data_IF_777094259847
#
_entry.id   IF_777094259847
#
_cell.length_a   1.000
_cell.length_b   1.000
_cell.length_c   1.000
_cell.angle_alpha   90.00
_cell.angle_beta   90.00
_cell.angle_gamma   90.00
#
_symmetry.space_group_name_H-M   'P 1'
#
loop_
_entity.id
_entity.type
_entity.pdbx_description
1 polymer ?
#
# COMPACT_ATOMS: atom_id res chain seq x y z
N UNK A 1 -2.03 -4.18 -9.12
CA UNK A 1 -3.48 -3.95 -9.18
C UNK A 1 -3.61 -4.41 -11.15
N UNK A 2 -3.05 -3.93 -11.89
CA UNK A 2 -3.10 -4.21 -13.67
C UNK A 2 -3.52 -5.30 -13.69
N UNK A 3 -2.96 -6.40 -13.17
CA UNK A 3 -3.19 -8.26 -13.57
C UNK A 3 -4.74 -8.47 -13.25
N UNK A 4 -5.25 -7.92 -12.00
CA UNK A 4 -6.81 -7.91 -11.45
C UNK A 4 -7.78 -7.16 -12.44
N UNK A 5 -7.22 -5.83 -13.14
CA UNK A 5 -8.18 -4.99 -14.03
C UNK A 5 -8.82 -6.09 -14.79
N UNK A 6 -10.41 -6.74 -15.49
CA UNK A 6 -10.83 -7.01 -16.22
C UNK A 6 -11.53 -8.78 -15.96
N UNK A 7 -10.44 -8.88 -14.71
CA UNK A 7 -11.20 -9.84 -13.96
C UNK A 7 -12.61 -10.04 -13.51
N UNK A 8 -13.19 -10.94 -13.56
CA UNK A 8 -14.80 -11.42 -12.61
C UNK A 8 -14.45 -11.22 -10.96
N UNK A 9 -13.45 -11.40 -10.53
CA UNK A 9 -13.32 -11.58 -9.35
C UNK A 9 -12.97 -10.22 -8.66
N UNK A 10 -13.21 -10.12 -7.70
CA UNK A 10 -13.19 -8.95 -6.66
C UNK A 10 -12.51 -8.92 -6.10
N UNK A 11 -11.20 -8.13 -5.84
CA UNK A 11 -10.22 -7.50 -5.27
C UNK A 11 -10.31 -6.10 -4.54
N UNK A 12 -10.11 -6.55 -3.53
CA UNK A 12 -10.20 -5.13 -2.20
C UNK A 12 -8.76 -4.42 -1.92
N UNK A 13 -9.22 -3.21 -1.60
CA UNK A 13 -7.45 -2.75 -2.09
C UNK A 13 -7.53 -1.65 -1.01
N UNK A 14 -6.76 -1.40 0.12
CA UNK A 14 -6.98 -0.75 1.03
C UNK A 14 -5.94 -0.34 1.16
N UNK A 15 -5.94 1.05 2.05
CA UNK A 15 -4.45 2.28 2.36
C UNK A 15 -4.54 2.70 1.33
N UNK A 16 -4.78 3.08 0.03
CA UNK A 16 -4.77 3.60 -1.12
C UNK A 16 -5.73 4.81 -1.63
N UNK A 17 -6.81 5.28 -0.35
CA UNK A 17 -7.57 5.93 -0.57
C UNK A 17 -7.60 7.76 -1.40
N UNK A 18 -6.01 8.25 -0.83
CA UNK A 18 -5.65 9.43 -1.38
C UNK A 18 -4.87 9.27 -2.44
N UNK A 19 -4.76 7.87 -2.66
CA UNK A 19 -3.69 7.58 -4.18
C UNK A 19 -4.40 7.13 -5.23
N UNK A 20 -5.95 7.38 -5.42
CA UNK A 20 -6.74 6.28 -5.82
C UNK A 20 -6.83 6.79 -7.39
N UNK A 21 -6.55 8.05 -7.99
CA UNK A 21 -6.81 9.20 -8.73
C UNK A 21 -4.76 8.80 -9.41
N UNK A 22 -3.93 9.07 -8.60
CA UNK A 22 -2.84 8.22 -9.45
C UNK A 22 -2.72 7.18 -9.77
N UNK A 23 -3.36 5.66 -8.55
CA UNK A 23 -3.44 4.68 -9.17
C UNK A 23 -4.08 4.53 -10.65
N UNK A 24 -5.33 5.24 -10.65
CA UNK A 24 -6.22 5.17 -11.95
C UNK A 24 -5.62 5.66 -13.12
N UNK A 25 -4.66 7.08 -12.96
CA UNK A 25 -4.04 7.50 -14.07
C UNK A 25 -2.91 6.52 -14.62
N UNK A 26 -1.88 5.81 -13.38
CA UNK A 26 -0.98 5.23 -13.78
C UNK A 26 -1.38 3.54 -14.35
N UNK A 27 -2.46 3.24 -14.43
CA UNK A 27 -3.47 1.97 -15.15
C UNK A 27 -3.57 2.53 -16.25
N UNK A 28 -4.37 3.59 -16.64
CA UNK A 28 -4.51 4.23 -18.00
C UNK A 28 -3.89 4.36 -18.98
N UNK A 29 -2.61 4.90 -18.43
CA UNK A 29 -1.46 5.18 -19.34
C UNK A 29 -0.57 3.67 -19.32
N UNK A 30 -0.93 2.80 -18.24
CA UNK A 30 -0.21 1.11 -18.82
C UNK A 30 -1.45 0.82 -19.54
N UNK A 31 -2.74 1.30 -20.51
CA UNK A 31 -3.33 0.73 -21.18
C UNK A 31 -4.36 -0.19 -20.79
N UNK A 32 -4.52 0.05 -20.12
CA UNK A 32 -5.87 -0.78 -19.04
C UNK A 32 -7.26 0.15 -19.47
N UNK A 33 -8.55 -0.60 -20.33
CA UNK A 33 -9.79 0.04 -20.14
C UNK A 33 -10.03 1.20 -19.47
N UNK A 34 -10.96 2.13 -19.64
CA UNK A 34 -11.87 2.50 -18.26
C UNK A 34 -12.53 1.78 -17.64
N UNK A 35 -13.55 0.90 -18.03
CA UNK A 35 -14.22 0.07 -17.80
C UNK A 35 -14.00 -0.93 -16.48
N UNK A 36 -12.05 -1.59 -17.02
CA UNK A 36 -11.35 -2.19 -15.98
C UNK A 36 -10.83 -1.49 -15.00
N UNK A 37 -11.01 -0.09 -14.58
CA UNK A 37 -10.31 0.41 -13.99
C UNK A 37 -10.07 0.36 -13.00
N UNK A 38 -9.86 0.50 -11.59
CA UNK A 38 -10.43 0.19 -10.02
C UNK A 38 -11.25 1.30 -9.89
N UNK A 39 -12.67 0.96 -9.50
CA UNK A 39 -13.32 1.86 -8.41
C UNK A 39 -13.06 2.54 -7.05
N UNK A 40 -12.80 3.49 -7.10
CA UNK A 40 -12.37 4.04 -5.67
C UNK A 40 -14.03 4.66 -4.75
N UNK A 41 -14.44 3.75 -3.73
CA UNK A 41 -15.49 3.88 -2.64
C UNK A 41 -15.60 4.69 -1.95
N UNK A 42 -16.49 5.44 -1.90
CA UNK A 42 -16.47 6.76 -1.19
C UNK A 42 -17.39 6.85 0.07
N UNK A 43 -17.50 7.28 1.06
CA UNK A 43 -18.77 7.89 1.66
C UNK A 43 -19.92 8.00 1.05
N UNK A 44 -19.83 8.64 0.17
CA UNK A 44 -20.95 9.62 -0.71
C UNK A 44 -21.46 8.35 -1.56
N UNK A 45 -21.10 7.57 -2.47
CA UNK A 45 -21.55 6.50 -2.84
C UNK A 45 -22.93 5.92 -1.47
N UNK A 46 -23.81 5.82 -2.11
CA UNK A 46 -25.35 4.76 -1.87
C UNK A 46 -24.60 3.19 -1.30
N UNK A 47 -25.49 2.54 -0.62
CA UNK A 47 -25.18 1.60 -0.09
C UNK A 47 -25.75 0.65 -1.76
N UNK A 48 -26.68 1.00 -2.30
CA UNK A 48 -26.78 0.14 -3.56
C UNK A 48 -25.75 0.38 -4.44
N UNK A 49 -25.39 1.45 -4.88
CA UNK A 49 -24.52 1.77 -5.99
C UNK A 49 -22.76 1.07 -5.24
N UNK A 50 -22.51 0.73 -3.77
CA UNK A 50 -21.00 0.01 -3.70
C UNK A 50 -21.53 -1.51 -3.95
N UNK A 51 -22.93 -1.70 -3.86
CA UNK A 51 -23.07 -3.67 -3.78
C UNK A 51 -23.22 -3.78 -5.66
N UNK A 52 -22.76 -2.61 -6.48
CA UNK A 52 -23.33 -3.27 -8.07
C UNK A 52 -21.94 -2.76 -8.30
N UNK A 53 -20.87 -1.99 -7.50
CA UNK A 53 -19.72 -1.96 -7.66
C UNK A 53 -18.57 -3.40 -7.56
N UNK A 54 -19.33 -3.64 -6.33
CA UNK A 54 -18.44 -5.29 -5.53
C UNK A 54 -19.06 -6.41 -6.85
N UNK A 55 -20.63 -6.37 -7.21
CA UNK A 55 -21.00 -7.12 -8.19
C UNK A 55 -20.43 -7.08 -9.38
N UNK A 56 -20.23 -5.96 -10.07
CA UNK A 56 -19.23 -5.69 -11.53
C UNK A 56 -18.00 -6.55 -11.50
N UNK A 57 -17.21 -6.75 -9.88
CA UNK A 57 -15.98 -7.48 -9.88
C UNK A 57 -14.45 -6.59 -10.08
N UNK A 58 -13.80 -7.15 -10.37
CA UNK A 58 -12.42 -6.44 -10.31
C UNK A 58 -11.65 -5.93 -8.79
N UNK A 59 -10.62 -4.54 -9.26
CA UNK A 59 -10.07 -3.93 -7.82
C UNK A 59 -11.16 -3.07 -7.79
N UNK A 60 -11.03 -3.17 -6.35
CA UNK A 60 -12.06 -1.72 -5.65
C UNK A 60 -11.11 -1.35 -4.98
N UNK A 61 -11.43 0.45 -5.11
CA UNK A 61 -10.30 0.69 -3.81
C UNK A 61 -11.53 1.26 -2.58
N UNK A 62 -11.08 1.00 -1.37
CA UNK A 62 -12.24 0.99 -0.30
C UNK A 62 -11.37 1.15 0.67
N UNK A 63 -12.08 2.24 1.82
CA UNK A 63 -11.11 2.44 3.27
C UNK A 63 -12.16 1.28 4.30
N UNK A 64 -10.86 0.51 5.17
CA UNK A 64 -11.30 -0.35 5.98
C UNK A 64 -12.57 0.22 6.75
N UNK A 65 -12.62 1.17 7.00
CA UNK A 65 -14.26 1.30 7.87
C UNK A 65 -15.67 1.15 6.78
N UNK A 66 -15.50 1.53 5.67
CA UNK A 66 -16.33 1.50 5.05
C UNK A 66 -16.62 -0.29 4.31
N UNK A 67 -15.30 -0.85 4.13
CA UNK A 67 -15.23 -2.82 4.06
C UNK A 67 -15.60 -3.32 5.06
N UNK A 68 -15.02 -3.08 6.33
CA UNK A 68 -15.89 -3.77 7.90
C UNK A 68 -17.31 -3.09 8.07
N UNK A 69 -17.53 -2.57 7.51
CA UNK A 69 -18.95 -2.17 7.93
C UNK A 69 -19.97 -2.91 6.84
N UNK A 70 -19.60 -3.16 5.24
CA UNK A 70 -20.13 -3.74 4.33
C UNK A 70 -20.04 -5.50 4.38
N UNK A 71 -18.92 -5.74 5.10
CA UNK A 71 -18.59 -7.32 5.39
C UNK A 71 -19.47 -7.71 6.33
N UNK A 72 -19.62 -7.22 7.72
CA UNK A 72 -20.35 -7.12 9.01
C UNK A 72 -22.00 -7.25 8.42
N UNK A 73 -22.38 -6.13 7.75
CA UNK A 73 -23.79 -6.06 7.64
C UNK A 73 -24.68 -7.20 6.37
N UNK A 74 -22.98 -8.23 5.73
CA UNK A 74 -23.26 -8.70 4.39
C UNK A 74 -23.61 -8.29 3.41
N UNK A 75 -23.59 -7.10 3.32
CA UNK A 75 -23.70 -6.30 1.77
C UNK A 75 -22.63 -7.08 0.59
N UNK A 76 -21.82 -7.57 1.24
CA UNK A 76 -20.37 -8.00 0.71
C UNK A 76 -20.09 -9.60 1.57
N UNK A 77 -20.34 -10.49 0.81
CA UNK A 77 -19.81 -11.79 1.32
C UNK A 77 -19.04 -11.68 1.08
N UNK A 78 -18.00 -11.97 2.23
CA UNK A 78 -16.14 -12.30 2.12
C UNK A 78 -15.67 -13.54 1.49
N UNK A 79 -16.66 -14.31 1.13
CA UNK A 79 -16.23 -15.29 0.31
C UNK A 79 -16.78 -14.94 -1.14
N UNK A 80 -16.90 -14.23 -1.52
CA UNK A 80 -17.01 -13.49 -2.85
C UNK A 80 -15.69 -12.46 -3.09
N UNK A 81 -15.69 -12.12 -2.54
CA UNK A 81 -13.82 -11.46 -2.23
C UNK A 81 -12.89 -12.63 -2.39
N UNK A 82 -12.05 -12.09 -3.77
CA UNK A 82 -11.05 -13.40 -4.06
C UNK A 82 -9.47 -12.84 -3.19
N UNK A 83 -9.34 -11.76 -2.97
CA UNK A 83 -8.38 -11.34 -1.75
C UNK A 83 -8.31 -9.85 -2.05
N UNK A 84 -7.30 -8.89 -0.96
CA UNK A 84 -7.09 -8.20 -0.74
C UNK A 84 -5.11 -7.87 -0.72
N UNK A 85 -5.49 -6.60 -1.29
CA UNK A 85 -3.87 -5.64 -1.38
C UNK A 85 -3.94 -4.42 -0.49
N UNK A 86 -2.82 -4.52 0.59
CA UNK A 86 -2.98 -3.27 1.42
C UNK A 86 -1.57 -2.59 1.28
N UNK A 87 -2.03 -1.43 0.66
CA UNK A 87 -0.89 -0.71 0.88
C UNK A 87 -0.29 -0.26 2.73
N UNK A 88 0.82 0.25 2.35
CA UNK A 88 2.02 0.64 3.86
C UNK A 88 1.71 -0.22 4.64
N UNK A 89 1.60 -1.52 4.58
CA UNK A 89 1.69 -2.65 5.66
C UNK A 89 2.89 -2.11 6.63
N UNK A 90 3.60 -1.25 6.85
CA UNK A 90 4.50 -1.10 8.16
C UNK A 90 3.66 -0.61 8.96
N UNK A 91 2.46 0.82 8.61
CA UNK A 91 1.84 0.95 9.44
C UNK A 91 0.89 -0.04 10.04
N UNK A 92 0.40 -1.37 9.64
CA UNK A 92 -0.39 -2.29 10.60
C UNK A 92 -0.09 -2.10 11.69
N UNK A 93 -0.93 -2.25 13.24
CA UNK A 93 -1.07 -2.28 13.93
C UNK A 93 -2.43 -3.07 14.97
N UNK A 94 -2.36 -3.56 15.93
CA UNK A 94 -3.67 -4.70 15.97
C UNK A 94 -4.47 -3.94 16.40
N UNK A 95 -4.81 -2.55 17.00
CA UNK A 95 -5.89 -1.49 17.08
C UNK A 95 -5.80 -1.12 15.68
N UNK A 96 -5.09 -1.06 14.42
CA UNK A 96 -5.35 -0.71 12.80
C UNK A 96 -6.64 -0.86 12.41
N UNK A 97 -7.57 -0.40 11.85
CA UNK A 97 -8.88 -0.48 10.36
C UNK A 97 -8.41 -1.44 9.89
N UNK A 98 -7.33 -1.93 9.35
CA UNK A 98 -6.92 -2.33 8.67
C UNK A 98 -6.69 -3.66 8.91
N UNK A 99 -6.41 -3.72 10.13
CA UNK A 99 -5.94 -5.28 10.57
C UNK A 99 -6.94 -6.04 11.17
N UNK A 100 -8.12 -5.21 11.45
CA UNK A 100 -9.44 -5.92 12.16
C UNK A 100 -10.06 -6.09 10.68
N UNK A 101 -10.40 -5.52 9.75
CA UNK A 101 -10.41 -5.69 8.47
C UNK A 101 -10.19 -7.28 8.07
N UNK A 102 -8.93 -7.54 7.76
CA UNK A 102 -8.31 -7.75 7.39
C UNK A 102 -8.60 -10.14 8.39
N UNK A 103 -8.66 -9.47 9.68
CA UNK A 103 -9.13 -10.63 10.77
C UNK A 103 -10.39 -11.37 10.14
N UNK A 104 -11.33 -10.60 10.26
CA UNK A 104 -13.27 -10.98 9.60
C UNK A 104 -12.28 -11.45 7.86
N UNK A 105 -11.88 -10.78 7.23
CA UNK A 105 -11.86 -11.77 6.28
C UNK A 105 -11.26 -12.68 6.16
N UNK A 106 -10.07 -13.20 7.10
CA UNK A 106 -9.80 -14.94 6.89
C UNK A 106 -10.70 -15.54 7.67
N UNK A 107 -11.24 -14.65 8.42
CA UNK A 107 -12.25 -15.95 9.69
C UNK A 107 -13.34 -16.26 8.74
N UNK A 108 -13.74 -15.51 7.86
CA UNK A 108 -15.35 -15.75 6.71
C UNK A 108 -14.37 -16.47 5.49
N UNK A 109 -13.30 -16.04 5.04
CA UNK A 109 -12.29 -16.79 4.08
C UNK A 109 -11.03 -16.87 4.09
N UNK A 110 -10.67 -18.19 4.22
CA UNK A 110 -9.40 -18.82 4.68
C UNK A 110 -8.59 -19.07 3.11
N UNK A 111 -9.61 -19.14 2.30
CA UNK A 111 -8.51 -19.59 0.95
C UNK A 111 -8.15 -17.98 -0.06
N UNK A 112 -9.05 -16.82 0.50
CA UNK A 112 -8.84 -15.77 0.02
C UNK A 112 -6.93 -14.91 0.02
N UNK A 113 -6.64 -14.30 -1.43
CA UNK A 113 -5.01 -14.28 -0.81
C UNK A 113 -5.16 -12.95 -0.49
N UNK A 114 -3.46 -12.67 0.03
CA UNK A 114 -3.58 -11.28 1.03
C UNK A 114 -2.48 -10.91 0.51
N UNK A 115 -2.26 -10.11 -0.52
CA UNK A 115 -1.04 -9.50 -0.60
C UNK A 115 -0.57 -7.84 0.18
N UNK A 116 0.57 -7.60 1.10
CA UNK A 116 0.88 -6.36 1.83
C UNK A 116 1.92 -5.94 1.05
N UNK A 117 2.05 -4.51 0.72
CA UNK A 117 3.00 -3.74 0.34
C UNK A 117 3.46 -2.91 1.41
N UNK A 118 4.93 -2.76 0.91
CA UNK A 118 5.49 -1.59 2.04
C UNK A 118 6.57 -0.73 1.51
N UNK A 119 6.80 0.60 0.98
CA UNK A 119 8.00 1.21 0.80
C UNK A 119 8.86 1.92 1.94
N UNK A 120 8.54 1.81 3.14
CA UNK A 120 9.16 1.77 4.57
C UNK A 120 9.71 0.75 4.90
N UNK A 121 10.86 0.36 4.64
CA UNK A 121 11.84 -1.15 5.16
C UNK A 121 12.09 -0.64 6.51
N UNK A 122 12.20 0.55 6.72
CA UNK A 122 13.33 0.90 8.07
C UNK A 122 12.31 0.62 8.90
N UNK A 123 11.09 0.79 8.93
CA UNK A 123 9.73 0.88 10.21
C UNK A 123 9.76 -0.44 9.95
N UNK A 124 9.49 -1.46 9.21
CA UNK A 124 9.90 -3.12 9.42
C UNK A 124 11.08 -3.39 10.11
N UNK A 125 12.28 -2.72 10.10
CA UNK A 125 13.15 -3.27 10.88
C UNK A 125 13.98 -2.80 12.11
N UNK A 126 12.74 -1.53 12.28
CA UNK A 126 12.87 -1.39 13.52
C UNK A 126 12.11 -1.60 14.64
N UNK A 127 12.71 -1.19 15.83
CA UNK A 127 12.12 -2.22 17.05
C UNK A 127 12.25 -4.01 17.35
N UNK A 128 11.15 -3.97 18.26
CA UNK A 128 11.29 -5.67 18.16
C UNK A 128 10.17 -6.53 17.54
N UNK A 129 10.89 -7.22 16.79
CA UNK A 129 9.64 -7.89 16.48
C UNK A 129 8.43 -7.44 15.08
N UNK A 130 8.94 -6.09 14.71
CA UNK A 130 8.15 -5.45 13.71
C UNK A 130 7.75 -5.97 12.34
N UNK A 131 8.53 -6.44 12.14
CA UNK A 131 8.73 -7.03 10.78
C UNK A 131 7.41 -8.30 10.98
N UNK A 132 7.39 -9.01 11.86
CA UNK A 132 6.66 -10.58 11.91
C UNK A 132 5.70 -10.47 12.32
N UNK A 133 5.14 -8.72 13.37
CA UNK A 133 3.93 -8.84 13.72
C UNK A 133 3.17 -8.47 12.53
N UNK A 134 4.15 -7.76 11.59
CA UNK A 134 2.99 -7.25 10.21
C UNK A 134 2.75 -8.21 9.51
N UNK A 135 3.40 -9.29 9.44
CA UNK A 135 3.69 -10.68 8.94
C UNK A 135 2.09 -10.97 9.50
N UNK A 136 2.03 -11.69 10.60
CA UNK A 136 1.19 -11.96 11.62
C UNK A 136 -0.10 -11.22 11.34
N UNK A 137 -0.12 -9.92 11.38
CA UNK A 137 -1.50 -8.97 11.06
C UNK A 137 -2.09 -9.01 9.51
N UNK A 138 -1.21 -9.50 8.73
CA UNK A 138 -1.46 -9.28 6.85
C UNK A 138 -1.46 -11.42 7.05
N UNK A 139 -1.63 -12.06 8.01
CA UNK A 139 -2.16 -13.47 7.76
C UNK A 139 -0.79 -13.79 6.66
N UNK A 140 0.19 -13.63 5.75
CA UNK A 140 1.15 -14.44 5.37
C UNK A 140 2.35 -14.72 5.67
N UNK A 141 2.84 -15.76 5.09
CA UNK A 141 4.43 -16.44 5.89
C UNK A 141 5.17 -15.94 4.91
N UNK A 142 5.34 -14.80 3.45
CA UNK A 142 6.37 -15.29 2.33
C UNK A 142 6.64 -13.97 2.75
N UNK A 143 7.91 -13.01 2.71
CA UNK A 143 8.29 -11.71 2.39
C UNK A 143 9.39 -11.73 1.37
N UNK A 144 8.94 -11.24 0.33
CA UNK A 144 9.93 -10.40 -0.81
C UNK A 144 10.57 -8.92 -0.62
N UNK A 145 11.89 -9.37 -0.99
CA UNK A 145 12.64 -7.89 -0.48
C UNK A 145 13.11 -7.36 -2.08
N UNK A 146 12.76 -5.95 -2.27
CA UNK A 146 13.50 -5.84 -3.86
C UNK A 146 14.15 -4.63 -3.39
N UNK A 147 15.32 -4.22 -2.74
CA UNK A 147 16.35 -3.72 -2.67
C UNK A 147 16.54 -2.85 -4.11
N UNK A 148 16.81 -1.54 -3.97
CA UNK A 148 17.67 -0.79 -5.49
C UNK A 148 18.52 -1.56 -6.06
N UNK A 149 19.65 -2.02 -5.14
CA UNK A 149 20.56 -3.32 -5.48
C UNK A 149 20.08 -4.23 -6.36
N UNK A 150 19.16 -4.71 -6.45
CA UNK A 150 18.46 -5.95 -6.76
C UNK A 150 18.54 -5.76 -8.47
N UNK A 151 19.57 -6.77 -9.30
CA UNK A 151 19.48 -7.08 -10.68
C UNK A 151 18.38 -6.26 -11.40
N UNK A 152 17.84 -7.03 -11.51
CA UNK A 152 16.34 -6.71 -12.20
C UNK A 152 15.32 -4.80 -11.52
N UNK A 153 15.87 -4.57 -10.35
CA UNK A 153 15.84 -2.97 -10.16
C UNK A 153 16.69 -2.30 -10.52
N UNK A 154 17.86 -2.38 -10.45
CA UNK A 154 19.26 -1.71 -11.56
C UNK A 154 18.99 -1.73 -12.65
N UNK A 155 18.52 -2.71 -13.59
CA UNK A 155 18.70 -2.71 -14.83
C UNK A 155 17.05 -1.96 -15.43
N UNK A 156 16.65 -1.72 -14.52
CA UNK A 156 15.33 -0.71 -14.82
C UNK A 156 15.74 0.87 -14.28
N UNK A 157 16.51 0.61 -13.43
CA UNK A 157 16.72 2.16 -13.05
C UNK A 157 17.97 3.34 -13.78
N UNK A 158 18.94 1.79 -13.92
CA UNK A 158 20.01 2.52 -14.72
C UNK A 158 19.70 2.90 -16.67
N UNK A 159 18.73 2.19 -16.73
CA UNK A 159 17.94 2.56 -18.55
C UNK A 159 19.03 4.08 -18.89
N UNK A 160 18.82 4.05 -19.92
CA UNK A 160 19.42 4.79 -20.46
C UNK A 160 18.87 6.41 -20.85
N UNK A 161 17.06 5.71 -20.77
CA UNK A 161 16.05 6.83 -20.88
C UNK A 161 16.03 7.22 -19.44
N UNK A 162 16.44 6.88 -18.41
CA UNK A 162 15.96 6.76 -16.76
C UNK A 162 17.03 7.86 -15.87
N UNK A 163 18.29 7.39 -16.30
CA UNK A 163 19.21 8.12 -15.86
C UNK A 163 19.45 9.34 -15.61
N UNK A 164 18.96 10.20 -14.33
CA UNK A 164 19.55 11.74 -14.80
C UNK A 164 20.54 12.03 -14.53
N UNK A 165 21.46 13.10 -15.46
CA UNK A 165 22.38 13.71 -15.22
C UNK A 165 22.48 14.30 -13.51
N UNK A 166 24.07 14.30 -12.96
CA UNK A 166 23.76 14.77 -11.52
C UNK A 166 25.15 15.48 -11.31
N UNK A 167 25.06 16.89 -10.93
CA UNK A 167 26.00 17.52 -10.45
C UNK A 167 26.52 17.68 -8.96
N UNK A 168 27.19 17.28 -8.41
CA UNK A 168 27.29 17.49 -7.34
C UNK A 168 28.34 18.89 -6.90
N UNK A 169 27.63 19.81 -6.05
CA UNK A 169 28.15 20.70 -5.73
C UNK A 169 28.38 20.56 -4.28
N UNK A 170 29.45 20.42 -4.07
CA UNK A 170 30.05 20.87 -2.72
C UNK A 170 30.24 22.52 -2.20
N UNK A 171 29.48 22.86 -1.21
CA UNK A 171 29.88 24.10 -0.77
C UNK A 171 30.46 24.22 0.81
N UNK A 172 31.11 24.67 1.17
CA UNK A 172 31.94 24.73 2.48
C UNK A 172 30.77 25.49 3.07
N UNK A 173 31.00 24.82 4.51
CA UNK A 173 29.97 26.44 5.95
C UNK A 173 31.27 26.72 6.29
N UNK A 174 30.50 28.05 6.52
CA UNK A 174 31.49 29.36 6.85
C UNK A 174 31.89 28.97 8.54
N UNK A 175 33.13 29.74 8.54
CA UNK A 175 33.58 28.98 10.05
C UNK A 175 32.15 29.47 11.54
N UNK A 176 31.28 30.71 10.85
CA UNK A 176 30.39 31.01 11.93
C UNK A 176 29.15 29.71 11.65
N UNK A 177 28.93 29.44 10.51
CA UNK A 177 27.82 28.34 11.12
C UNK A 177 28.60 26.92 11.60
N UNK A 178 29.98 26.86 11.34
CA UNK A 178 30.31 25.54 12.08
C UNK A 178 30.31 25.72 13.46
N UNK A 179 30.70 27.12 13.93
CA UNK A 179 30.71 27.22 15.48
C UNK A 179 29.55 27.24 15.91
N UNK A 180 28.14 27.30 15.13
CA UNK A 180 26.95 27.17 15.72
C UNK A 180 26.80 25.87 15.54
N UNK A 181 26.90 24.98 14.61
CA UNK A 181 26.86 23.77 14.52
C UNK A 181 27.05 22.54 15.38
N UNK A 182 28.39 23.04 15.76
CA UNK A 182 29.43 22.24 17.12
C UNK A 182 28.47 22.67 18.20
N UNK A 183 28.13 23.77 18.53
CA UNK A 183 27.72 24.05 20.10
C UNK A 183 26.12 23.49 19.90
N UNK A 184 24.95 23.29 18.72
CA UNK A 184 23.72 22.83 18.71
C UNK A 184 24.21 21.26 19.25
N UNK A 185 25.54 20.56 18.04
CA UNK A 185 25.55 19.26 18.40
C UNK A 185 26.09 18.72 20.07
N UNK A 186 26.87 19.82 20.44
CA UNK A 186 27.22 19.46 21.94
C UNK A 186 25.79 19.63 22.62
N UNK A 187 25.00 20.73 22.45
CA UNK A 187 23.69 20.29 23.44
C UNK A 187 22.50 19.31 23.38
N UNK A 188 22.54 18.96 22.20
CA UNK A 188 22.19 17.82 21.38
C UNK A 188 22.51 16.28 22.45
N UNK A 189 24.21 16.48 22.53
CA UNK A 189 24.43 15.19 23.29
C UNK A 189 24.79 15.36 24.63
N UNK A 190 24.68 16.33 24.99
CA UNK A 190 24.52 16.64 26.73
C UNK A 190 23.28 16.21 27.67
#
# INVERSE_FOLDING_TARGET
IRVFCGGRSLVAVLGCSHDSDTIRASLSEAGVSEDHLPVAITNEMSAAARVSAYQRGGPVIVTSRILVIDLLTRRLPAEAVAGMLVAGAHRLTEASSEAFCLRLFRDANPSGFVKGFSDDPGRLASGFNRLESSLKLLGVRQLHLWPRFHALAQAGLTAPRRSPEVVDLSVPLTPCVLALQRCLITALDG
#
